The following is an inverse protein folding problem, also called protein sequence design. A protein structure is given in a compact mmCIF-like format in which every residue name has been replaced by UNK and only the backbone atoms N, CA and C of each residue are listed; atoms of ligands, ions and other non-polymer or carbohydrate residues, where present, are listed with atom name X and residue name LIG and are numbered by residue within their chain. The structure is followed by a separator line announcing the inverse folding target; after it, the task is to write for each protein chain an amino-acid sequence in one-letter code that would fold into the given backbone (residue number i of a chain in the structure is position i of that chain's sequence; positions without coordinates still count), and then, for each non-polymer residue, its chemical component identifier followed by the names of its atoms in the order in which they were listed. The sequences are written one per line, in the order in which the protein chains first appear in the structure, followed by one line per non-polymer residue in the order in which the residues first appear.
data_IF_125116701332
#
_entry.id   IF_125116701332
#
_cell.length_a   1.000
_cell.length_b   1.000
_cell.length_c   1.000
_cell.angle_alpha   90.00
_cell.angle_beta   90.00
_cell.angle_gamma   90.00
#
_symmetry.space_group_name_H-M   'P 1'
#
loop_
_entity.id
_entity.type
_entity.pdbx_description
1 polymer ?
#
# COMPACT_ATOMS: atom_id res chain seq x y z
N UNK A 1 -3.12 -18.79 -32.66
CA UNK A 1 -2.45 -19.26 -31.06
C UNK A 1 -3.35 -19.34 -29.97
N UNK A 2 -3.83 -20.49 -29.47
CA UNK A 2 -4.57 -20.44 -28.39
C UNK A 2 -3.72 -19.41 -26.73
N UNK A 3 -4.78 -18.39 -26.91
CA UNK A 3 -4.17 -17.64 -25.83
C UNK A 3 -3.96 -18.51 -24.37
N UNK A 4 -2.85 -18.51 -23.87
CA UNK A 4 -2.50 -19.48 -22.59
C UNK A 4 -3.64 -18.58 -20.99
N UNK A 5 -4.38 -19.24 -20.95
CA UNK A 5 -5.22 -18.73 -19.87
C UNK A 5 -4.76 -18.73 -18.88
N UNK A 6 -3.65 -17.62 -18.15
CA UNK A 6 -3.08 -17.67 -17.14
C UNK A 6 -4.12 -17.52 -15.97
N UNK A 7 -3.26 -18.33 -14.57
CA UNK A 7 -4.10 -18.08 -13.48
C UNK A 7 -3.61 -17.13 -12.35
N UNK A 8 -3.94 -16.05 -12.18
CA UNK A 8 -3.70 -15.27 -10.81
C UNK A 8 -4.57 -14.74 -9.77
N UNK A 9 -3.98 -14.49 -8.87
CA UNK A 9 -4.41 -14.48 -7.61
C UNK A 9 -3.91 -12.97 -7.25
N UNK A 10 -4.94 -12.42 -6.75
CA UNK A 10 -5.04 -11.28 -5.86
C UNK A 10 -4.84 -11.68 -4.30
N UNK A 11 -3.85 -11.05 -3.52
CA UNK A 11 -3.91 -10.85 -2.54
C UNK A 11 -4.03 -9.35 -2.18
N UNK A 12 -5.44 -9.24 -1.01
CA UNK A 12 -5.87 -7.95 -1.00
C UNK A 12 -6.95 -8.01 0.30
N UNK A 13 -7.63 -6.75 0.53
CA UNK A 13 -8.42 -6.38 1.47
C UNK A 13 -9.63 -7.30 1.02
N UNK A 14 -10.75 -7.28 2.54
CA UNK A 14 -11.51 -8.14 2.14
C UNK A 14 -12.26 -7.24 1.08
N UNK A 15 -12.89 -7.95 -0.04
CA UNK A 15 -14.35 -7.33 -0.83
C UNK A 15 -15.09 -5.93 -0.18
N UNK A 16 -15.60 -6.59 0.97
CA UNK A 16 -16.47 -5.27 1.49
C UNK A 16 -16.16 -4.16 1.79
N UNK A 17 -14.40 -4.04 2.81
CA UNK A 17 -14.12 -2.99 2.66
C UNK A 17 -13.27 -2.24 1.46
N UNK A 18 -13.76 -2.52 0.65
CA UNK A 18 -12.87 -1.98 -0.55
C UNK A 18 -13.66 -0.31 -0.83
N UNK A 19 -12.69 0.90 -1.64
CA UNK A 19 -13.40 1.72 -2.04
C UNK A 19 -13.63 1.53 -3.16
N UNK A 20 -15.07 1.16 -4.11
CA UNK A 20 -15.05 0.67 -5.63
C UNK A 20 -14.81 1.77 -6.06
N UNK A 21 -14.67 2.94 -5.87
CA UNK A 21 -14.28 4.84 -6.37
C UNK A 21 -12.53 4.82 -6.77
N UNK A 22 -11.93 4.38 -5.92
CA UNK A 22 -10.84 4.46 -5.70
C UNK A 22 -9.42 3.46 -5.94
N UNK A 23 -9.95 1.93 -5.76
CA UNK A 23 -9.61 1.04 -5.55
C UNK A 23 -9.06 0.72 -7.17
N UNK A 24 -7.41 0.65 -7.75
CA UNK A 24 -7.35 0.13 -8.89
C UNK A 24 -6.94 -1.23 -9.16
N UNK A 25 -7.11 -2.31 -8.05
CA UNK A 25 -7.19 -3.84 -7.92
C UNK A 25 -8.38 -4.01 -8.92
N UNK A 26 -9.62 -3.84 -8.34
CA UNK A 26 -10.47 -3.77 -9.49
C UNK A 26 -10.36 -3.77 -10.59
N UNK A 27 -9.83 -2.68 -11.42
CA UNK A 27 -9.06 -2.32 -12.51
C UNK A 27 -8.48 -3.45 -12.92
N UNK A 28 -7.39 -3.86 -12.49
CA UNK A 28 -6.89 -4.98 -12.66
C UNK A 28 -7.45 -6.45 -12.50
N UNK A 29 -8.06 -6.40 -11.85
CA UNK A 29 -9.38 -7.69 -11.94
C UNK A 29 -9.82 -7.81 -12.69
N UNK A 30 -10.68 -7.04 -13.29
CA UNK A 30 -11.55 -6.12 -14.60
C UNK A 30 -10.47 -6.58 -15.85
N UNK A 31 -9.40 -5.68 -16.18
CA UNK A 31 -8.38 -6.32 -17.42
C UNK A 31 -7.99 -7.79 -17.06
N UNK A 32 -7.49 -8.84 -16.16
CA UNK A 32 -7.44 -9.92 -16.29
C UNK A 32 -8.71 -10.99 -16.54
N UNK A 33 -10.08 -10.31 -16.27
CA UNK A 33 -11.07 -11.10 -16.89
C UNK A 33 -11.33 -10.84 -17.99
N UNK A 34 -11.39 -9.72 -18.36
CA UNK A 34 -11.47 -9.62 -20.15
C UNK A 34 -10.25 -9.81 -20.71
N UNK A 35 -9.39 -10.68 -20.35
CA UNK A 35 -8.33 -11.50 -20.91
C UNK A 35 -8.72 -13.07 -20.68
N UNK A 36 -9.89 -13.65 -20.45
CA UNK A 36 -10.00 -14.85 -20.49
C UNK A 36 -9.29 -15.51 -18.83
N UNK A 37 -8.30 -14.76 -18.11
CA UNK A 37 -7.98 -14.92 -17.18
C UNK A 37 -8.65 -15.83 -16.03
N UNK A 38 -8.13 -16.74 -15.44
CA UNK A 38 -8.67 -16.95 -13.90
C UNK A 38 -8.24 -16.59 -12.92
N UNK A 39 -8.92 -15.56 -12.43
CA UNK A 39 -8.85 -14.66 -11.12
C UNK A 39 -9.38 -15.07 -9.95
N UNK A 40 -8.21 -15.61 -9.10
CA UNK A 40 -8.76 -15.73 -7.41
C UNK A 40 -8.49 -14.99 -6.31
N UNK A 41 -9.17 -14.70 -5.23
CA UNK A 41 -8.63 -13.73 -4.78
C UNK A 41 -8.62 -14.33 -3.06
N UNK A 42 -7.90 -14.04 -2.41
CA UNK A 42 -7.69 -14.39 -1.27
C UNK A 42 -7.45 -12.99 0.05
N UNK A 43 -7.68 -13.53 1.53
CA UNK A 43 -6.79 -12.35 2.20
C UNK A 43 -4.99 -12.60 2.68
N UNK A 44 -4.45 -11.63 3.27
CA UNK A 44 -3.46 -11.62 4.23
C UNK A 44 -3.49 -12.66 5.07
N UNK A 45 -4.70 -13.06 5.74
CA UNK A 45 -4.78 -14.29 6.80
C UNK A 45 -4.73 -15.36 6.36
N UNK A 46 -5.25 -15.68 4.70
CA UNK A 46 -5.42 -16.71 4.11
C UNK A 46 -3.89 -17.62 3.27
N UNK A 47 -2.95 -16.53 3.70
CA UNK A 47 -1.93 -17.40 3.37
C UNK A 47 -1.27 -18.17 4.61
N UNK A 48 -0.69 -19.67 3.96
CA UNK A 48 0.05 -20.15 4.81
C UNK A 48 1.44 -20.94 4.71
N UNK A 49 2.17 -21.58 5.20
CA UNK A 49 3.42 -21.99 4.67
C UNK A 49 2.83 -23.42 5.66
N UNK A 50 2.60 -24.74 4.56
CA UNK A 50 2.56 -26.03 5.06
C UNK A 50 3.73 -26.74 4.93
N UNK A 51 4.85 -27.53 5.34
CA UNK A 51 5.36 -28.94 5.05
C UNK A 51 6.65 -28.03 3.81
N UNK A 52 6.77 -26.52 3.81
CA UNK A 52 8.07 -25.80 3.35
C UNK A 52 6.93 -25.27 1.96
N UNK A 53 6.42 -25.36 1.95
CA UNK A 53 5.25 -24.90 0.49
C UNK A 53 4.55 -23.76 1.08
N UNK A 54 4.05 -22.78 -0.20
CA UNK A 54 3.63 -21.36 0.41
C UNK A 54 1.96 -22.47 0.13
N UNK A 55 0.90 -22.14 0.35
CA UNK A 55 -0.48 -22.27 0.10
C UNK A 55 -1.37 -20.86 0.35
N UNK A 56 -2.50 -20.86 0.02
CA UNK A 56 -3.77 -20.06 0.19
C UNK A 56 -5.11 -20.70 -0.01
N UNK A 57 -5.89 -20.18 1.33
CA UNK A 57 -7.01 -20.42 1.26
C UNK A 57 -7.93 -19.44 -0.45
N UNK A 58 -7.56 -19.96 -1.26
CA UNK A 58 -7.98 -19.31 -2.63
C UNK A 58 -9.64 -19.56 -2.80
N UNK A 59 -10.63 -18.16 -3.07
CA UNK A 59 -11.63 -18.50 -3.95
C UNK A 59 -11.34 -17.34 -5.12
N UNK A 60 -12.28 -18.47 -5.79
CA UNK A 60 -12.49 -17.98 -7.53
C UNK A 60 -13.13 -16.46 -7.50
N UNK A 61 -12.74 -15.52 -8.25
CA UNK A 61 -13.01 -14.41 -8.05
C UNK A 61 -14.07 -13.68 -9.50
N UNK A 62 -15.30 -13.35 -9.40
CA UNK A 62 -15.62 -12.75 -10.84
C UNK A 62 -16.42 -11.21 -10.64
N UNK A 63 -16.15 -10.49 -11.20
CA UNK A 63 -17.23 -9.39 -10.86
C UNK A 63 -18.09 -9.36 -11.93
N UNK A 64 -19.14 -8.87 -11.67
CA UNK A 64 -20.22 -9.35 -12.06
C UNK A 64 -21.19 -8.14 -12.13
N UNK A 65 -21.91 -8.20 -13.05
CA UNK A 65 -23.48 -7.02 -13.68
C UNK A 65 -22.61 -6.24 -14.28
N UNK A 66 -23.67 -4.75 -14.24
CA UNK A 66 -23.23 -3.45 -14.62
C UNK A 66 -21.80 -3.34 -14.30
N UNK A 67 -21.22 -3.46 -13.16
CA UNK A 67 -20.10 -3.21 -12.02
C UNK A 67 -18.83 -3.79 -13.00
N UNK A 68 -19.12 -4.82 -13.47
CA UNK A 68 -17.96 -5.49 -14.21
C UNK A 68 -17.20 -5.20 -15.83
N UNK A 69 -18.05 -3.91 -15.94
CA UNK A 69 -18.16 -3.07 -17.30
C UNK A 69 -17.79 -1.64 -17.30
N UNK A 70 -18.47 -1.22 -15.80
CA UNK A 70 -18.12 0.29 -15.98
C UNK A 70 -17.43 0.58 -14.98
N UNK A 71 -17.17 0.12 -13.86
CA UNK A 71 -16.52 0.08 -12.55
C UNK A 71 -17.32 1.06 -11.97
N UNK A 72 -18.48 1.88 -12.02
CA UNK A 72 -18.98 2.86 -11.76
C UNK A 72 -19.95 2.26 -10.39
N UNK A 73 -19.42 2.83 -8.91
CA UNK A 73 -20.18 2.51 -7.83
C UNK A 73 -21.57 2.53 -7.80
N UNK A 74 -22.07 3.15 -8.56
CA UNK A 74 -23.48 3.21 -8.42
C UNK A 74 -24.13 2.06 -9.22
N UNK A 75 -23.68 1.22 -9.73
CA UNK A 75 -24.17 -0.28 -10.82
C UNK A 75 -23.49 -1.29 -9.79
N UNK A 76 -22.84 -0.95 -8.57
CA UNK A 76 -22.74 -2.01 -7.86
C UNK A 76 -23.28 -2.99 -6.63
N UNK A 77 -24.25 -3.31 -6.94
CA UNK A 77 -25.56 -4.28 -6.50
C UNK A 77 -24.76 -5.42 -7.16
N UNK A 78 -24.35 -6.47 -6.02
CA UNK A 78 -24.20 -7.71 -6.50
C UNK A 78 -22.99 -7.92 -7.39
N UNK A 79 -21.91 -7.01 -7.12
CA UNK A 79 -20.69 -6.68 -7.66
C UNK A 79 -19.76 -7.70 -8.40
N UNK A 80 -20.14 -8.64 -7.57
CA UNK A 80 -18.81 -9.87 -7.37
C UNK A 80 -19.56 -11.21 -7.48
N UNK A 81 -19.21 -12.13 -7.65
CA UNK A 81 -19.40 -13.37 -7.33
C UNK A 81 -18.23 -14.26 -6.52
N UNK A 82 -18.05 -14.81 -5.35
CA UNK A 82 -17.32 -15.51 -4.87
C UNK A 82 -18.00 -17.19 -5.02
N UNK A 83 -16.35 -17.57 -5.47
CA UNK A 83 -16.65 -19.12 -5.21
C UNK A 83 -15.93 -19.62 -4.08
N UNK A 84 -16.19 -20.77 -3.16
CA UNK A 84 -15.72 -21.46 -2.41
C UNK A 84 -15.08 -21.52 -1.84
N UNK A 85 -13.61 -21.45 -0.82
CA UNK A 85 -12.33 -21.50 -0.38
C UNK A 85 -12.06 -23.08 -0.94
N UNK A 86 -10.89 -22.92 -1.53
CA UNK A 86 -9.80 -23.97 -1.41
C UNK A 86 -8.60 -23.99 -1.03
N UNK A 87 -7.74 -24.87 -0.20
CA UNK A 87 -6.87 -24.52 0.42
C UNK A 87 -5.91 -24.95 -0.97
N UNK A 88 -5.20 -23.96 -1.69
CA UNK A 88 -4.18 -24.52 -3.11
C UNK A 88 -3.00 -23.90 -2.64
N UNK A 89 -2.22 -24.42 -3.44
CA UNK A 89 -0.64 -24.41 -3.80
C UNK A 89 -0.35 -23.12 -4.26
N UNK A 90 0.47 -22.38 -4.04
CA UNK A 90 0.51 -20.90 -4.55
C UNK A 90 0.92 -21.23 -5.98
N UNK A 91 1.47 -22.52 -5.99
CA UNK A 91 2.70 -23.26 -6.86
C UNK A 91 1.82 -23.40 -8.29
N UNK A 92 0.72 -23.45 -7.93
CA UNK A 92 -0.27 -23.53 -9.34
C UNK A 92 -1.13 -22.24 -10.10
N UNK A 93 -0.16 -21.32 -9.45
CA UNK A 93 -0.59 -19.94 -10.19
C UNK A 93 0.61 -19.65 -11.10
N UNK A 94 0.08 -18.62 -11.85
CA UNK A 94 1.02 -18.30 -13.11
C UNK A 94 1.59 -16.66 -12.24
N UNK A 95 0.63 -15.94 -11.77
CA UNK A 95 1.07 -15.02 -11.05
C UNK A 95 0.19 -14.70 -9.77
N UNK A 96 1.10 -13.95 -8.68
CA UNK A 96 0.04 -13.55 -7.70
C UNK A 96 0.45 -11.73 -7.45
N UNK A 97 -0.50 -11.23 -7.53
CA UNK A 97 -0.03 -10.19 -7.40
C UNK A 97 -0.50 -9.67 -5.49
N UNK A 98 0.58 -8.91 -5.19
CA UNK A 98 0.13 -8.46 -3.61
C UNK A 98 -0.19 -6.96 -4.04
N UNK A 99 -1.46 -7.23 -3.26
CA UNK A 99 -2.05 -5.50 -3.34
C UNK A 99 -2.69 -5.43 -1.76
N UNK A 100 -2.51 -6.19 -0.82
CA UNK A 100 -3.05 -5.69 0.77
C UNK A 100 -2.13 -4.11 1.13
N UNK A 101 -3.61 -3.81 1.46
CA UNK A 101 -2.91 -1.78 2.17
C UNK A 101 -2.45 -2.07 3.17
N UNK A 102 -1.93 -0.96 4.02
CA UNK A 102 -1.14 -0.89 5.02
C UNK A 102 -2.44 -1.39 6.09
N UNK A 103 -1.67 -1.87 7.49
CA UNK A 103 -0.42 -1.53 8.05
C UNK A 103 0.13 -2.55 7.62
N UNK A 104 1.83 -1.62 7.77
CA UNK A 104 3.07 -2.52 7.02
C UNK A 104 3.43 -3.06 8.33
N UNK A 105 3.12 -4.20 9.27
CA UNK A 105 3.17 -4.94 10.09
C UNK A 105 3.89 -6.10 10.28
N UNK A 106 4.57 -6.77 11.36
CA UNK A 106 5.38 -8.26 10.91
C UNK A 106 4.22 -9.34 10.31
N UNK A 107 2.81 -9.36 10.47
CA UNK A 107 2.13 -10.00 9.25
C UNK A 107 2.28 -9.72 8.02
N UNK A 108 2.62 -8.38 7.88
CA UNK A 108 2.57 -8.10 6.27
C UNK A 108 3.69 -8.37 6.10
N UNK A 109 5.01 -8.75 6.72
CA UNK A 109 6.41 -9.16 6.25
C UNK A 109 6.37 -11.00 6.31
N UNK A 110 5.62 -11.00 7.27
CA UNK A 110 5.50 -12.64 7.13
C UNK A 110 4.68 -13.18 5.71
N UNK A 111 3.46 -12.13 5.54
CA UNK A 111 3.22 -12.17 4.20
C UNK A 111 4.46 -12.50 3.03
N UNK A 112 4.60 -11.58 2.84
CA UNK A 112 5.88 -11.31 1.92
C UNK A 112 7.21 -12.79 2.06
N UNK A 113 7.05 -13.45 3.36
CA UNK A 113 8.13 -14.52 2.95
C UNK A 113 7.59 -15.63 2.83
N UNK A 114 5.87 -15.63 2.92
CA UNK A 114 5.28 -16.79 1.90
C UNK A 114 5.53 -16.71 0.50
N UNK A 115 4.97 -15.48 0.26
CA UNK A 115 5.26 -15.04 -1.12
C UNK A 115 6.40 -14.88 -1.99
N UNK A 116 7.43 -14.91 -1.28
CA UNK A 116 8.94 -14.91 -1.71
C UNK A 116 9.51 -16.63 -1.99
N UNK A 117 8.45 -17.80 -1.09
CA UNK A 117 8.67 -19.06 -1.30
C UNK A 117 7.92 -19.52 -2.59
N UNK A 118 7.31 -18.80 -2.67
CA UNK A 118 6.17 -19.29 -4.09
C UNK A 118 7.38 -18.56 -5.43
N UNK A 119 7.85 -17.29 -5.46
CA UNK A 119 7.96 -16.97 -6.41
C UNK A 119 10.00 -17.98 -6.34
N UNK A 120 10.71 -18.33 -5.71
CA UNK A 120 11.34 -18.91 -5.80
C UNK A 120 11.28 -21.02 -6.46
N UNK A 121 10.00 -20.99 -6.25
CA UNK A 121 9.08 -21.65 -7.10
C UNK A 121 8.62 -21.51 -8.51
N UNK A 122 9.30 -20.39 -9.03
CA UNK A 122 8.88 -19.94 -10.24
C UNK A 122 7.54 -18.95 -10.32
N UNK A 123 6.47 -19.08 -9.41
CA UNK A 123 5.37 -18.05 -9.89
C UNK A 123 6.19 -16.67 -10.01
N UNK A 124 5.38 -15.50 -10.79
CA UNK A 124 5.47 -14.59 -10.96
C UNK A 124 4.67 -13.81 -9.65
N UNK A 125 5.69 -12.79 -8.54
CA UNK A 125 4.94 -12.20 -7.63
C UNK A 125 4.79 -10.98 -8.25
N UNK A 126 4.01 -10.08 -8.42
CA UNK A 126 3.97 -8.30 -8.49
C UNK A 126 3.32 -7.36 -6.79
N UNK A 127 3.92 -6.83 -6.44
CA UNK A 127 5.61 -6.51 -6.94
C UNK A 127 6.70 -7.46 -6.07
N UNK A 128 7.97 -7.39 -6.30
CA UNK A 128 9.04 -8.53 -5.95
C UNK A 128 8.79 -8.42 -4.24
N UNK A 129 8.52 -9.46 -3.53
CA UNK A 129 8.24 -9.24 -2.16
C UNK A 129 9.60 -8.71 -1.40
N UNK A 130 10.71 -8.94 -1.57
CA UNK A 130 11.60 -8.16 -0.78
C UNK A 130 11.78 -6.91 -1.17
N UNK A 131 11.63 -6.49 -2.42
CA UNK A 131 11.47 -4.95 -2.87
C UNK A 131 10.23 -4.39 -1.76
N UNK A 132 9.00 -4.84 -1.53
CA UNK A 132 8.34 -4.89 -0.63
C UNK A 132 8.75 -3.90 0.56
N UNK A 133 9.61 -5.14 1.09
CA UNK A 133 10.34 -5.12 2.33
C UNK A 133 11.32 -3.89 2.34
N UNK A 134 11.68 -4.20 1.53
CA UNK A 134 12.92 -3.02 1.54
C UNK A 134 12.89 -1.28 1.03
N UNK A 135 11.79 -1.31 0.06
CA UNK A 135 10.99 -0.06 0.25
C UNK A 135 9.73 0.55 0.97
N UNK A 136 10.03 0.17 2.13
CA UNK A 136 9.43 1.85 3.18
C UNK A 136 8.91 2.94 2.12
N UNK A 137 7.29 3.12 2.41
CA UNK A 137 6.92 4.37 1.38
C UNK A 137 7.39 5.57 1.66
N UNK A 138 8.00 6.44 3.33
CA UNK A 138 8.18 6.88 3.76
C UNK A 138 10.27 6.97 3.46
N UNK A 139 10.31 5.90 4.50
CA UNK A 139 11.47 5.57 4.84
C UNK A 139 12.74 5.69 3.52
N UNK A 140 12.04 4.75 2.65
CA UNK A 140 13.14 4.54 1.65
C UNK A 140 13.44 5.99 0.43
N UNK A 141 12.43 7.04 1.01
CA UNK A 141 12.60 8.47 -0.08
C UNK A 141 13.95 8.73 0.59
N UNK A 142 14.39 8.72 1.44
CA UNK A 142 15.57 8.66 2.03
C UNK A 142 17.12 8.79 1.47
N UNK A 143 16.72 7.88 0.40
CA UNK A 143 18.32 7.52 -0.14
C UNK A 143 17.87 8.30 -1.34
N UNK A 144 17.25 9.52 -1.91
CA UNK A 144 17.09 10.28 -3.01
C UNK A 144 17.31 12.10 -2.45
N UNK A 145 17.63 12.28 -1.36
CA UNK A 145 17.75 13.73 -1.07
C UNK A 145 17.46 14.59 -1.99
N UNK A 146 18.40 14.50 -3.66
CA UNK A 146 17.15 15.45 -3.91
C UNK A 146 16.07 15.74 -4.53
N UNK A 147 15.31 14.60 -3.67
CA UNK A 147 13.51 14.72 -4.17
C UNK A 147 13.30 14.97 -2.68
N UNK A 148 13.85 14.86 -1.20
CA UNK A 148 13.13 15.38 -0.25
C UNK A 148 13.75 16.83 0.36
N UNK A 149 12.26 17.17 1.33
CA UNK A 149 13.24 18.23 1.89
C UNK A 149 13.74 18.20 3.18
N UNK A 150 14.72 19.07 3.83
CA UNK A 150 15.81 18.26 4.34
C UNK A 150 14.64 18.06 5.95
N UNK A 151 14.89 15.92 6.17
CA UNK A 151 13.88 15.45 7.40
C UNK A 151 15.13 15.25 8.64
N UNK A 152 14.09 14.41 9.53
CA UNK A 152 15.09 13.95 10.41
C UNK A 152 14.39 12.24 10.58
N UNK A 153 14.74 11.53 10.80
CA UNK A 153 14.33 10.05 11.59
C UNK A 153 14.60 9.81 12.66
N UNK A 154 13.90 9.62 14.08
CA UNK A 154 14.49 9.34 15.07
C UNK A 154 13.56 9.19 16.05
N UNK A 155 13.37 8.45 17.54
CA UNK A 155 13.07 8.37 18.14
C UNK A 155 12.79 9.04 19.68
N UNK A 156 14.29 9.78 19.34
CA UNK A 156 14.79 10.36 20.40
C UNK A 156 14.36 12.05 20.59
N UNK A 157 13.33 12.36 21.31
CA UNK A 157 12.91 13.60 21.75
C UNK A 157 14.01 14.72 21.37
N UNK A 158 14.88 14.38 22.22
CA UNK A 158 15.89 15.85 22.04
C UNK A 158 16.04 16.32 20.62
N UNK A 159 16.88 15.45 19.87
CA UNK A 159 16.65 14.94 18.46
C UNK A 159 16.04 15.67 17.27
N UNK A 160 14.35 15.71 17.76
CA UNK A 160 13.11 15.84 16.84
C UNK A 160 13.14 17.15 17.43
N UNK A 161 13.69 17.85 18.83
CA UNK A 161 13.17 19.27 19.19
C UNK A 161 14.37 19.74 18.42
N UNK A 162 15.61 19.48 18.34
CA UNK A 162 16.37 20.12 18.08
C UNK A 162 16.14 20.39 16.13
N UNK A 163 15.84 19.45 16.02
CA UNK A 163 15.06 19.70 14.33
C UNK A 163 14.44 20.33 13.92
N UNK A 164 13.02 20.56 14.91
CA UNK A 164 12.22 21.54 14.63
C UNK A 164 12.32 22.66 15.35
N UNK A 165 13.52 23.18 16.32
CA UNK A 165 14.34 24.54 16.59
C UNK A 165 14.99 25.26 15.34
N UNK A 166 15.53 24.22 14.71
CA UNK A 166 16.16 24.40 13.28
C UNK A 166 15.36 24.70 12.15
N UNK A 167 14.31 24.29 11.92
CA UNK A 167 13.18 24.75 10.82
C UNK A 167 11.65 25.41 11.22
N UNK A 168 11.55 25.27 12.45
CA UNK A 168 10.26 25.74 12.71
C UNK A 168 9.25 25.73 12.69
N UNK A 169 9.13 24.92 11.35
CA UNK A 169 7.59 24.48 10.91
C UNK A 169 8.01 23.15 10.31
N UNK A 170 7.72 22.18 10.90
CA UNK A 170 7.91 20.63 10.77
C UNK A 170 6.39 19.81 10.72
N UNK A 171 6.41 18.98 10.07
CA UNK A 171 5.80 17.82 9.96
C UNK A 171 6.42 16.34 10.35
N UNK A 172 6.27 16.18 11.60
CA UNK A 172 6.14 14.97 11.97
C UNK A 172 5.19 13.63 11.65
N UNK A 173 5.30 12.54 11.58
CA UNK A 173 4.69 11.43 11.35
C UNK A 173 5.19 10.13 11.33
N UNK A 174 4.71 9.21 11.70
CA UNK A 174 5.09 7.70 11.51
C UNK A 174 5.69 7.50 10.17
N UNK A 175 6.30 6.24 10.52
CA UNK A 175 7.46 5.39 8.97
C UNK A 175 6.55 4.79 7.99
N UNK A 176 5.00 4.02 9.24
CA UNK A 176 3.99 3.17 8.36
C UNK A 176 3.06 3.82 8.56
N UNK A 177 1.59 3.43 7.92
CA UNK A 177 0.53 4.06 7.94
C UNK A 177 0.35 4.64 6.98
N UNK A 178 -0.92 5.04 6.49
CA UNK A 178 -1.26 5.44 5.21
C UNK A 178 -2.58 6.57 5.35
N UNK A 179 -3.06 7.00 4.42
CA UNK A 179 -4.91 8.16 4.54
C UNK A 179 -4.19 9.19 5.44
N UNK A 180 -2.95 9.35 5.84
CA UNK A 180 -2.54 11.15 6.14
C UNK A 180 -3.11 10.66 8.01
N UNK A 181 -3.07 9.63 8.57
CA UNK A 181 -3.54 9.55 9.81
C UNK A 181 -1.89 9.72 10.59
N UNK A 182 -2.37 10.85 11.70
CA UNK A 182 -1.31 10.86 13.18
C UNK A 182 -0.13 11.69 12.30
N UNK A 183 -0.46 12.16 11.10
CA UNK A 183 0.21 13.55 10.30
C UNK A 183 0.51 14.71 11.07
N UNK A 184 1.16 14.82 11.86
CA UNK A 184 1.15 16.66 12.78
C UNK A 184 2.01 17.28 12.11
N UNK A 185 1.26 18.92 11.64
CA UNK A 185 2.05 20.29 11.16
C UNK A 185 2.60 20.90 12.38
N UNK A 186 3.73 21.13 12.91
CA UNK A 186 4.18 21.44 14.15
C UNK A 186 4.64 22.92 13.35
N UNK A 187 3.86 24.21 13.81
CA UNK A 187 4.29 25.29 14.16
C UNK A 187 5.55 26.03 15.08
N UNK A 188 6.51 27.07 14.79
CA UNK A 188 7.69 27.19 15.83
C UNK A 188 7.57 27.48 17.13
N UNK A 189 6.26 28.02 17.76
CA UNK A 189 5.94 27.92 19.24
C UNK A 189 4.59 27.32 19.07
N UNK A 190 4.46 25.89 19.05
CA UNK A 190 3.28 25.00 19.12
C UNK A 190 3.77 24.48 21.01
N UNK A 191 2.63 25.00 21.07
CA UNK A 191 2.54 24.08 22.79
C UNK A 191 2.35 22.83 22.78
N UNK A 192 1.96 22.19 21.60
CA UNK A 192 1.39 20.65 22.36
C UNK A 192 2.79 19.97 21.06
N UNK A 193 3.84 20.40 20.95
CA UNK A 193 5.09 19.82 20.26
C UNK A 193 5.37 18.47 21.12
N UNK A 194 5.99 18.57 22.86
CA UNK A 194 5.89 18.08 23.44
C UNK A 194 4.73 16.29 23.67
N UNK A 195 3.69 17.13 23.47
CA UNK A 195 2.27 15.69 23.45
C UNK A 195 2.93 15.31 22.27
N UNK A 196 2.71 15.78 21.17
CA UNK A 196 3.12 15.10 19.49
C UNK A 196 4.08 14.36 19.34
N UNK A 197 5.61 14.40 19.80
CA UNK A 197 6.38 13.77 20.12
C UNK A 197 5.97 12.65 21.10
N UNK A 198 5.87 12.64 21.90
CA UNK A 198 5.38 11.76 23.41
C UNK A 198 4.46 10.55 22.62
N UNK A 199 3.68 11.37 22.25
CA UNK A 199 2.68 10.05 21.52
C UNK A 199 2.84 9.18 20.37
N UNK A 200 4.08 9.97 19.21
CA UNK A 200 4.35 9.55 17.86
C UNK A 200 5.50 8.73 18.14
N UNK A 201 6.13 8.97 19.06
CA UNK A 201 7.10 8.01 19.58
C UNK A 201 7.10 6.68 20.04
N UNK A 202 5.95 6.72 21.06
CA UNK A 202 5.05 6.13 22.04
C UNK A 202 6.26 5.93 23.22
N UNK A 203 6.35 7.48 23.99
CA UNK A 203 7.56 7.28 24.75
C UNK A 203 8.90 7.20 24.30
N UNK A 204 9.59 7.21 22.99
CA UNK A 204 10.61 6.94 22.71
C UNK A 204 10.98 5.66 22.38
N UNK A 205 9.79 4.52 21.91
CA UNK A 205 10.21 3.01 21.77
C UNK A 205 9.98 3.39 20.26
N UNK A 206 9.43 4.22 19.68
CA UNK A 206 9.41 4.04 17.97
C UNK A 206 9.72 5.46 17.56
N UNK A 207 10.41 4.89 15.94
CA UNK A 207 10.89 5.58 15.10
C UNK A 207 9.79 6.73 14.64
N UNK A 208 10.14 7.87 13.82
CA UNK A 208 9.03 8.78 13.74
C UNK A 208 9.79 9.66 12.77
N UNK A 209 9.63 10.28 11.72
CA UNK A 209 9.96 11.17 10.40
C UNK A 209 8.97 12.36 11.03
N UNK A 210 10.10 13.32 11.34
CA UNK A 210 10.11 14.89 10.97
C UNK A 210 10.59 15.34 9.68
N UNK A 211 10.03 16.05 9.25
CA UNK A 211 10.29 17.08 7.84
C UNK A 211 10.03 18.36 7.36
N UNK A 212 10.98 18.95 7.03
CA UNK A 212 10.38 20.80 6.83
C UNK A 212 9.30 20.66 6.24
N UNK A 213 7.93 21.34 6.61
CA UNK A 213 6.98 21.75 5.57
C UNK A 213 7.48 22.30 4.35
N UNK A 214 6.41 22.30 3.88
CA UNK A 214 6.53 22.51 2.04
C UNK A 214 5.50 23.55 2.51
N UNK A 215 5.82 25.47 2.21
CA UNK A 215 4.14 25.71 1.83
C UNK A 215 3.17 25.48 0.99
N UNK A 216 4.12 25.09 0.31
CA UNK A 216 3.74 25.05 -1.70
C UNK A 216 2.58 23.63 -1.49
N UNK A 217 2.35 22.78 -0.23
CA UNK A 217 1.20 21.98 -0.72
C UNK A 217 -0.05 22.64 -0.86
N UNK A 218 -0.01 23.77 -0.40
CA UNK A 218 -1.72 24.56 -0.80
C UNK A 218 -2.23 24.74 -2.17
N UNK A 219 -0.95 24.19 -3.02
CA UNK A 219 -1.30 24.19 -4.44
C UNK A 219 -1.45 22.90 -4.87
N UNK A 220 -1.66 21.30 -3.95
CA UNK A 220 -1.79 20.12 -4.35
C UNK A 220 -0.48 19.38 -4.55
N UNK A 221 -0.32 18.59 -4.45
CA UNK A 221 0.45 17.47 -4.58
C UNK A 221 0.14 16.96 -6.25
N UNK A 222 0.88 15.95 -6.59
CA UNK A 222 1.01 14.73 -7.95
C UNK A 222 1.36 14.04 -7.51
N UNK A 223 0.32 12.56 -7.96
CA UNK A 223 0.24 11.15 -7.32
C UNK A 223 0.72 10.80 -8.77
N UNK A 224 2.36 10.78 -8.94
CA UNK A 224 2.65 9.62 -10.79
C UNK A 224 2.21 8.03 -10.27
N UNK A 225 1.90 7.38 -11.37
CA UNK A 225 1.75 6.26 -11.38
C UNK A 225 2.77 5.52 -11.91
N UNK A 226 3.82 4.42 -11.92
CA UNK A 226 4.87 3.85 -12.54
C UNK A 226 4.21 2.39 -13.25
N UNK A 227 3.97 1.81 -14.09
CA UNK A 227 4.27 0.63 -14.81
C UNK A 227 5.49 -0.30 -15.27
N UNK A 228 5.94 -0.61 -14.69
CA UNK A 228 7.37 -1.42 -15.08
C UNK A 228 8.66 -0.46 -15.25
N UNK A 229 8.32 0.31 -13.82
CA UNK A 229 9.95 1.76 -13.89
C UNK A 229 9.47 2.72 -14.71
N UNK A 230 8.24 2.86 -15.89
CA UNK A 230 7.87 3.88 -16.68
C UNK A 230 6.50 4.96 -16.25
N UNK A 231 6.65 5.98 -15.93
CA UNK A 231 5.66 6.62 -15.67
C UNK A 231 4.45 7.07 -16.76
N UNK A 232 3.57 6.76 -15.99
CA UNK A 232 2.35 6.81 -16.87
C UNK A 232 1.99 8.60 -17.44
N UNK A 233 2.06 8.77 -18.19
CA UNK A 233 1.91 10.26 -18.95
C UNK A 233 1.00 11.51 -18.21
N UNK A 234 0.50 10.98 -17.28
CA UNK A 234 -0.93 11.29 -16.59
C UNK A 234 -0.61 11.33 -14.86
N UNK A 235 -0.42 12.61 -14.20
CA UNK A 235 -0.16 12.83 -13.01
C UNK A 235 -1.69 12.77 -12.65
N UNK A 236 -2.07 12.33 -11.03
CA UNK A 236 -3.38 12.46 -11.04
C UNK A 236 -3.21 13.71 -9.20
N UNK A 237 -3.60 14.77 -9.78
CA UNK A 237 -3.79 15.93 -8.79
C UNK A 237 -4.65 16.31 -7.93
N UNK A 238 -4.44 15.95 -6.66
CA UNK A 238 -5.24 16.23 -5.13
C UNK A 238 -4.54 17.36 -5.02
N UNK A 239 -5.53 18.37 -4.44
CA UNK A 239 -5.94 19.27 -3.96
C UNK A 239 -6.32 19.18 -2.47
N UNK A 240 -5.91 19.60 -1.61
CA UNK A 240 -6.56 19.25 0.15
C UNK A 240 -7.54 20.38 0.42
N UNK A 241 -8.11 19.74 0.69
CA UNK A 241 -9.72 20.42 1.43
C UNK A 241 -9.15 21.63 2.45
N UNK A 242 -10.03 22.84 2.39
CA UNK A 242 -9.62 23.67 3.24
C UNK A 242 -9.75 23.43 4.86
N UNK A 243 -7.96 23.32 5.64
CA UNK A 243 -8.38 22.29 7.22
C UNK A 243 -7.60 21.57 6.66
N UNK A 244 -7.29 21.24 5.45
CA UNK A 244 -6.48 19.49 5.85
C UNK A 244 -4.99 19.59 5.14
N UNK A 245 -4.32 20.78 5.61
CA UNK A 245 -3.50 20.84 4.81
C UNK A 245 -2.18 21.21 6.00
#
# INVERSE_FOLDING_TARGET
MESTRLKIAFVMDPLDSLSLQKDSTLAMIRAAQRRGWEVSYLTQGDMLLHEFKPYGMLRNLRLNGPFAESLDPADATDWYILGEPALTPLTSLDVVMMRQDPPFDMEYIYSTYILERAEAEGVRVVNNPQAIRDCNEKFFATAYPQCCPPLVVSRSEDVLRDFHRQHGNVVFKPLDGMGGQSIFRVMQNDANLGVILETLTRGGTQQIMGQKFIPEIVDGDKRVLLINGEPVPYALARVPMVGEA
#
